data_IF_359976951279
#
_entry.id   IF_359976951279
#
_cell.length_a   1.000
_cell.length_b   1.000
_cell.length_c   1.000
_cell.angle_alpha   90.00
_cell.angle_beta   90.00
_cell.angle_gamma   90.00
#
_symmetry.space_group_name_H-M   'P 1'
#
loop_
_entity.id
_entity.type
_entity.pdbx_description
1 polymer ?
#
# COMPACT_ATOMS: atom_id res chain seq x y z
N UNK A 1 18.77 -35.15 6.81
CA UNK A 1 19.23 -33.96 6.58
C UNK A 1 17.22 -33.96 6.12
N UNK A 2 16.98 -32.97 7.11
CA UNK A 2 15.43 -32.38 6.84
C UNK A 2 15.31 -31.53 7.95
N UNK A 3 15.90 -30.26 8.05
CA UNK A 3 15.49 -29.05 9.08
C UNK A 3 14.73 -28.30 8.49
N UNK A 4 13.34 -28.55 9.46
CA UNK A 4 11.77 -28.12 9.13
C UNK A 4 12.54 -26.89 9.23
N UNK A 5 11.96 -25.62 8.86
CA UNK A 5 11.97 -24.50 8.35
C UNK A 5 10.35 -24.04 8.76
N UNK A 6 10.26 -24.25 10.07
CA UNK A 6 8.64 -23.91 10.94
C UNK A 6 9.36 -22.36 11.72
N UNK A 7 8.94 -20.96 11.05
CA UNK A 7 9.15 -20.05 12.00
C UNK A 7 8.64 -20.32 13.09
N UNK A 8 9.26 -19.71 13.95
CA UNK A 8 8.55 -20.54 15.23
C UNK A 8 7.80 -19.04 16.16
N UNK A 9 6.84 -19.46 17.37
CA UNK A 9 5.74 -18.58 17.34
C UNK A 9 6.45 -17.81 18.57
N UNK A 10 7.63 -17.52 18.12
CA UNK A 10 8.57 -16.37 19.25
C UNK A 10 9.26 -15.38 17.82
N UNK A 11 9.01 -15.74 16.95
CA UNK A 11 9.40 -14.98 15.65
C UNK A 11 8.63 -13.58 15.99
N UNK A 12 7.38 -13.69 16.43
CA UNK A 12 6.49 -12.48 16.12
C UNK A 12 7.05 -11.14 16.81
N UNK A 13 6.55 -9.96 16.52
CA UNK A 13 6.95 -8.79 17.07
C UNK A 13 5.66 -8.90 17.94
N UNK A 14 6.34 -8.74 19.24
CA UNK A 14 4.80 -9.02 20.53
C UNK A 14 3.85 -7.43 20.15
N UNK A 15 3.53 -7.45 19.69
CA UNK A 15 2.30 -6.99 19.33
C UNK A 15 1.66 -5.78 20.41
N UNK A 16 1.14 -6.39 21.59
CA UNK A 16 0.76 -5.53 22.92
C UNK A 16 1.80 -4.42 23.18
N UNK A 17 3.40 -4.73 22.93
CA UNK A 17 4.52 -3.81 23.28
C UNK A 17 4.60 -2.85 22.16
N UNK A 18 4.35 -2.92 20.92
CA UNK A 18 4.26 -2.02 19.87
C UNK A 18 2.95 -1.28 20.11
N UNK A 19 1.89 -2.01 20.09
CA UNK A 19 0.60 -0.93 20.54
C UNK A 19 0.58 0.35 21.57
N UNK A 20 1.95 -0.42 22.98
CA UNK A 20 1.99 0.35 24.31
C UNK A 20 3.30 1.19 22.93
N UNK A 21 4.45 1.18 22.81
CA UNK A 21 5.11 2.06 21.78
C UNK A 21 4.62 2.68 21.29
N UNK A 22 3.96 3.07 20.42
CA UNK A 22 3.13 3.97 19.28
C UNK A 22 1.94 4.56 19.58
N UNK A 23 1.10 3.86 21.01
CA UNK A 23 0.08 4.37 21.52
C UNK A 23 -1.22 4.16 20.36
N UNK A 24 -1.46 3.65 19.53
CA UNK A 24 -2.32 3.19 18.77
C UNK A 24 -2.74 1.70 18.91
N UNK A 25 -3.55 1.24 18.36
CA UNK A 25 -4.26 -0.11 18.54
C UNK A 25 -3.56 -0.67 16.93
N UNK A 26 -3.52 -1.83 16.87
CA UNK A 26 -3.38 -2.76 15.57
C UNK A 26 -4.59 -2.99 15.25
N UNK A 27 -4.95 -2.38 14.09
CA UNK A 27 -6.24 -3.17 13.14
C UNK A 27 -5.66 -3.97 12.77
N UNK A 28 -6.91 -5.56 12.98
CA UNK A 28 -6.42 -6.69 11.88
C UNK A 28 -7.46 -6.66 10.95
N UNK A 29 -6.72 -7.26 9.62
CA UNK A 29 -7.54 -7.20 8.70
C UNK A 29 -7.42 -8.52 8.50
N UNK A 30 -8.20 -9.06 7.69
CA UNK A 30 -8.54 -10.54 7.29
C UNK A 30 -8.37 -11.02 5.62
N UNK A 31 -7.48 -11.20 5.23
CA UNK A 31 -7.50 -11.44 3.33
C UNK A 31 -7.26 -12.78 3.16
N UNK A 32 -8.44 -13.54 2.42
CA UNK A 32 -8.98 -15.14 2.27
C UNK A 32 -8.44 -15.46 0.57
N UNK A 33 -7.10 -16.01 0.71
CA UNK A 33 -6.68 -16.04 -0.77
C UNK A 33 -7.06 -17.35 -1.18
N UNK A 34 -8.27 -18.44 -0.74
CA UNK A 34 -8.73 -19.58 -1.37
C UNK A 34 -9.73 -19.64 -2.36
N UNK A 35 -10.80 -19.18 -2.63
CA UNK A 35 -11.71 -18.69 -3.29
C UNK A 35 -11.89 -17.90 -4.44
N UNK A 36 -11.04 -16.15 -4.36
CA UNK A 36 -10.90 -15.52 -5.32
C UNK A 36 -10.00 -14.29 -5.06
N UNK A 37 -8.86 -14.55 -3.83
CA UNK A 37 -8.18 -13.38 -3.28
C UNK A 37 -6.60 -14.17 -3.46
N UNK A 38 -6.13 -14.06 -4.77
CA UNK A 38 -4.81 -14.64 -5.11
C UNK A 38 -4.01 -12.83 -4.85
N UNK A 39 -4.51 -11.91 -4.56
CA UNK A 39 -4.28 -10.73 -5.05
C UNK A 39 -3.54 -9.87 -3.49
N UNK A 40 -2.67 -9.57 -3.72
CA UNK A 40 -2.02 -8.99 -2.25
C UNK A 40 -2.58 -7.58 -1.64
N UNK A 41 -2.52 -7.20 -0.72
CA UNK A 41 -3.83 -6.02 -0.29
C UNK A 41 -3.29 -4.73 -0.72
N UNK A 42 -2.30 -4.64 -1.31
CA UNK A 42 -1.99 -3.43 -2.36
C UNK A 42 -2.26 -3.77 -3.59
N UNK A 43 -2.83 -4.71 -4.26
CA UNK A 43 -3.45 -4.21 -5.25
C UNK A 43 -4.77 -3.89 -5.24
N UNK A 44 -4.99 -3.45 -3.89
CA UNK A 44 -6.95 -2.87 -3.72
C UNK A 44 -6.66 -1.47 -3.74
N UNK A 45 -5.07 -0.92 -3.67
CA UNK A 45 -5.22 0.35 -3.34
C UNK A 45 -5.10 1.25 -4.65
N UNK A 46 -4.99 1.12 -5.97
CA UNK A 46 -5.20 1.40 -7.21
C UNK A 46 -3.59 1.69 -7.78
N UNK A 47 -3.62 2.48 -8.29
CA UNK A 47 -1.76 1.99 -9.46
C UNK A 47 -0.82 2.42 -8.60
N UNK A 48 -0.14 1.97 -8.90
CA UNK A 48 1.23 1.96 -8.16
C UNK A 48 2.63 2.85 -8.58
N UNK A 49 2.64 3.87 -7.48
CA UNK A 49 3.75 5.09 -7.97
C UNK A 49 4.90 4.33 -7.79
N UNK A 50 5.71 3.95 -8.67
CA UNK A 50 7.15 3.70 -8.88
C UNK A 50 7.92 4.92 -7.93
N UNK A 51 8.10 6.05 -8.30
CA UNK A 51 8.73 6.50 -7.96
C UNK A 51 8.75 7.32 -6.32
N UNK A 52 7.85 7.13 -5.95
CA UNK A 52 7.61 7.39 -4.80
C UNK A 52 7.65 5.86 -3.49
N UNK A 53 8.34 4.80 -4.24
CA UNK A 53 8.53 3.40 -3.29
C UNK A 53 9.91 3.25 -3.14
N UNK A 54 10.47 2.70 -2.53
CA UNK A 54 11.84 2.26 -1.45
C UNK A 54 11.86 0.68 -1.02
N UNK A 55 12.66 0.09 -1.44
CA UNK A 55 12.69 -1.34 -1.66
C UNK A 55 14.50 -1.17 -0.52
N UNK A 56 14.79 -1.48 0.27
CA UNK A 56 15.81 -1.53 1.54
C UNK A 56 16.37 -3.15 1.99
N UNK A 57 17.30 -3.21 1.16
CA UNK A 57 17.39 -4.86 1.76
C UNK A 57 18.84 -5.09 2.54
N UNK A 58 18.88 -5.62 3.32
CA UNK A 58 20.64 -5.05 4.36
C UNK A 58 20.76 -6.48 4.85
N UNK A 59 21.74 -6.86 3.94
CA UNK A 59 22.41 -7.97 5.58
C UNK A 59 22.92 -7.60 6.46
N UNK A 60 23.35 -8.55 7.56
CA UNK A 60 23.90 -8.13 8.78
C UNK A 60 24.83 -9.47 8.84
N UNK A 61 26.37 -8.95 9.15
CA UNK A 61 26.86 -9.92 9.13
C UNK A 61 26.88 -10.59 10.78
N UNK A 62 26.74 -9.87 11.50
CA UNK A 62 27.48 -9.87 13.04
C UNK A 62 25.82 -9.41 13.97
N UNK A 63 25.23 -10.25 14.93
CA UNK A 63 24.59 -9.97 16.17
C UNK A 63 23.20 -10.64 16.27
N UNK A 64 23.18 -11.67 15.16
CA UNK A 64 21.92 -12.74 14.99
C UNK A 64 20.42 -11.76 14.90
N UNK A 65 19.34 -12.63 14.75
CA UNK A 65 18.34 -12.61 14.39
C UNK A 65 17.57 -11.31 15.61
N UNK A 66 17.37 -11.77 16.29
CA UNK A 66 17.06 -10.58 18.14
C UNK A 66 17.79 -9.33 17.41
N UNK A 67 18.66 -8.84 17.24
CA UNK A 67 19.47 -7.22 16.72
C UNK A 67 18.49 -6.87 16.07
N UNK A 68 18.03 -7.73 14.51
CA UNK A 68 17.35 -7.23 13.66
C UNK A 68 15.89 -7.03 13.90
N UNK A 69 15.13 -8.17 14.90
CA UNK A 69 13.69 -7.73 15.40
C UNK A 69 13.79 -6.60 16.48
N UNK A 70 14.64 -6.39 16.90
CA UNK A 70 14.71 -5.11 17.48
C UNK A 70 15.06 -3.48 16.93
N UNK A 71 15.84 -3.79 15.72
CA UNK A 71 16.00 -2.92 14.81
C UNK A 71 14.70 -2.77 13.82
N UNK A 72 13.66 -3.43 13.77
CA UNK A 72 12.36 -4.10 13.05
C UNK A 72 11.41 -2.86 13.84
N UNK A 73 11.66 -3.27 15.54
CA UNK A 73 10.66 -2.72 16.22
C UNK A 73 10.78 -1.05 16.42
N UNK A 74 11.58 -0.83 16.61
CA UNK A 74 12.58 0.83 16.18
C UNK A 74 11.89 1.10 15.41
N UNK A 75 12.18 1.20 14.33
CA UNK A 75 11.75 0.89 13.06
C UNK A 75 10.33 1.56 12.83
N UNK A 76 9.40 0.47 13.10
CA UNK A 76 7.63 0.85 13.25
C UNK A 76 7.25 1.83 14.38
N UNK A 77 8.07 1.73 15.21
CA UNK A 77 8.24 2.57 16.40
C UNK A 77 8.64 4.41 15.91
N UNK A 78 9.47 4.53 15.46
CA UNK A 78 9.96 6.11 15.24
C UNK A 78 9.40 6.66 13.83
N UNK A 79 9.13 5.36 12.86
CA UNK A 79 8.13 6.21 11.67
C UNK A 79 6.86 6.40 12.17
N UNK A 80 6.34 5.43 13.02
CA UNK A 80 4.93 5.85 13.07
C UNK A 80 4.76 6.75 14.16
N UNK A 81 5.43 7.28 15.17
CA UNK A 81 5.78 8.58 15.74
C UNK A 81 6.40 9.95 14.87
N UNK A 82 6.91 10.25 13.74
CA UNK A 82 7.66 11.16 13.30
C UNK A 82 6.13 11.38 11.80
N UNK A 83 5.81 10.32 11.63
CA UNK A 83 3.85 10.60 10.63
C UNK A 83 2.86 10.67 11.75
N UNK A 84 3.03 10.46 13.43
CA UNK A 84 1.63 11.25 13.69
C UNK A 84 2.33 12.53 14.60
N UNK A 85 3.17 12.70 14.80
CA UNK A 85 3.89 14.14 15.24
C UNK A 85 3.23 15.64 13.83
N UNK A 86 3.91 14.67 12.90
CA UNK A 86 3.72 15.47 11.39
C UNK A 86 2.05 16.19 11.27
N UNK A 87 1.11 14.75 11.89
CA UNK A 87 -0.02 15.37 11.86
C UNK A 87 -0.15 15.59 12.83
N UNK A 88 -0.09 15.93 14.17
CA UNK A 88 -0.45 17.05 14.93
C UNK A 88 -0.28 18.17 14.89
N UNK A 89 1.07 18.50 14.16
CA UNK A 89 1.97 19.80 14.44
C UNK A 89 0.86 20.29 12.90
N UNK A 90 -0.36 20.34 12.83
CA UNK A 90 -0.68 20.62 11.54
C UNK A 90 -0.12 20.71 9.99
N UNK A 91 1.01 19.81 9.92
CA UNK A 91 1.60 19.69 8.42
C UNK A 91 0.50 18.66 7.86
N UNK A 92 -0.47 18.33 8.73
CA UNK A 92 -1.58 17.20 7.76
C UNK A 92 -2.86 17.99 7.97
N UNK A 93 -3.17 19.46 8.10
CA UNK A 93 -4.23 19.97 8.41
C UNK A 93 -4.88 20.54 6.99
N UNK A 94 -4.61 20.64 5.91
CA UNK A 94 -4.73 20.38 4.50
C UNK A 94 -5.02 19.24 4.05
N UNK A 95 -4.87 17.69 4.83
CA UNK A 95 -5.16 16.81 4.40
C UNK A 95 -6.48 15.79 4.73
N UNK A 96 -7.43 16.10 3.41
CA UNK A 96 -8.79 15.70 3.94
C UNK A 96 -8.82 13.94 3.79
N UNK A 97 -9.33 13.78 5.78
CA UNK A 97 -9.60 12.26 5.32
C UNK A 97 -8.17 11.51 5.95
N UNK A 98 -7.03 12.22 6.79
CA UNK A 98 -6.11 11.59 7.17
C UNK A 98 -6.39 10.22 7.84
N UNK A 99 -5.80 9.44 7.55
CA UNK A 99 -5.79 7.94 8.67
C UNK A 99 -4.63 7.55 8.11
N UNK A 100 -3.77 7.27 9.83
CA UNK A 100 -2.74 6.92 10.59
C UNK A 100 -3.40 5.51 10.82
N UNK A 101 -2.64 4.36 10.91
CA UNK A 101 -3.15 3.24 11.10
C UNK A 101 -1.76 1.86 11.18
N UNK A 102 -1.89 1.36 12.28
CA UNK A 102 -0.84 0.04 12.13
C UNK A 102 -2.06 -0.91 11.63
N UNK A 103 -1.63 -2.02 10.94
CA UNK A 103 -2.43 -2.59 10.47
C UNK A 103 -1.74 -4.39 10.12
N UNK A 104 -2.46 -5.07 11.04
CA UNK A 104 -1.88 -6.36 10.95
C UNK A 104 -3.02 -6.95 9.35
N UNK A 105 -1.98 -7.72 8.25
CA UNK A 105 -3.23 -8.57 7.68
C UNK A 105 -2.82 -9.66 8.08
N UNK A 106 -4.02 -10.83 8.37
CA UNK A 106 -4.01 -12.38 8.06
C UNK A 106 -4.56 -12.55 7.31
N UNK A 107 -4.05 -13.91 6.82
CA UNK A 107 -4.53 -14.78 6.08
C UNK A 107 -5.34 -15.57 6.68
N UNK A 108 -6.56 -15.43 6.15
CA UNK A 108 -7.79 -16.87 6.68
C UNK A 108 -7.17 -18.03 6.43
N UNK A 109 -6.60 -18.45 5.24
CA UNK A 109 -6.17 -19.59 4.97
C UNK A 109 -5.40 -20.01 5.86
N UNK A 110 -3.92 -19.41 6.18
CA UNK A 110 -2.87 -19.71 6.79
C UNK A 110 -2.94 -20.02 8.23
N UNK A 111 -3.54 -20.92 8.92
CA UNK A 111 -4.06 -21.19 10.35
C UNK A 111 -2.42 -20.83 10.86
N UNK A 112 -1.82 -19.54 11.17
CA UNK A 112 -0.70 -19.20 11.78
C UNK A 112 0.46 -19.71 11.11
N UNK A 113 0.37 -20.45 9.68
CA UNK A 113 2.17 -20.46 9.43
C UNK A 113 2.46 -19.08 8.02
N UNK A 114 1.79 -18.66 7.82
CA UNK A 114 1.57 -16.73 6.68
C UNK A 114 2.32 -16.21 8.03
N UNK A 115 3.58 -15.50 7.39
CA UNK A 115 4.50 -14.08 8.09
C UNK A 115 3.72 -13.25 8.46
N UNK A 116 3.85 -12.78 9.59
CA UNK A 116 2.89 -11.14 10.08
C UNK A 116 3.67 -10.44 9.02
N UNK A 117 2.37 -9.82 8.31
CA UNK A 117 2.40 -8.54 7.78
C UNK A 117 2.10 -7.08 7.74
N UNK A 118 2.41 -6.90 9.36
CA UNK A 118 2.58 -5.59 9.73
C UNK A 118 3.12 -4.26 9.06
N UNK A 119 1.91 -3.02 8.60
CA UNK A 119 1.85 -2.37 7.92
C UNK A 119 1.95 -1.50 8.92
N UNK A 120 2.35 0.42 8.51
CA UNK A 120 2.32 1.32 9.04
C UNK A 120 1.09 1.71 7.46
N UNK A 121 0.42 1.81 7.58
CA UNK A 121 -1.05 2.61 6.39
C UNK A 121 -1.02 3.61 6.77
N UNK A 122 -0.54 5.26 6.07
CA UNK A 122 -1.02 6.14 5.55
C UNK A 122 -2.13 6.24 4.47
N UNK A 123 -3.33 6.55 4.42
CA UNK A 123 -4.52 6.76 4.12
C UNK A 123 -4.57 8.33 3.76
N UNK A 124 -4.57 9.52 2.74
CA UNK A 124 -5.39 10.52 2.48
C UNK A 124 -5.99 10.83 1.03
N UNK A 125 -6.92 11.51 0.79
CA UNK A 125 -7.58 11.89 0.15
C UNK A 125 -7.14 13.68 -0.79
N UNK A 126 -7.06 14.01 -1.46
CA UNK A 126 -6.19 14.96 -2.40
C UNK A 126 -7.40 15.92 -2.43
N UNK A 127 -7.33 17.14 -2.26
CA UNK A 127 -8.21 18.44 -2.35
C UNK A 127 -8.59 17.42 -3.94
N UNK A 128 -8.23 17.44 -5.04
CA UNK A 128 -9.01 16.87 -6.35
C UNK A 128 -9.62 15.58 -5.75
N UNK A 129 -9.57 15.02 -4.87
CA UNK A 129 -10.61 13.60 -4.46
C UNK A 129 -10.16 12.41 -4.95
N UNK A 130 -8.79 12.51 -5.23
CA UNK A 130 -7.78 10.99 -5.82
C UNK A 130 -7.23 10.94 -3.76
N UNK A 131 -7.09 9.02 -4.02
CA UNK A 131 -7.03 8.64 -2.87
C UNK A 131 -5.39 8.52 -3.23
N UNK A 132 -4.65 8.16 -1.82
CA UNK A 132 -3.71 8.37 -1.85
C UNK A 132 -3.52 7.01 -1.11
N UNK A 133 -2.91 6.33 -0.71
CA UNK A 133 -2.41 4.89 0.13
C UNK A 133 -0.41 5.07 0.24
N UNK A 134 0.08 5.23 1.33
CA UNK A 134 1.30 4.78 1.98
C UNK A 134 1.44 3.83 2.50
N UNK A 135 1.89 2.81 2.01
CA UNK A 135 2.27 1.31 3.10
C UNK A 135 3.92 1.11 3.52
N UNK A 136 4.44 1.28 4.87
CA UNK A 136 5.57 1.33 5.25
C UNK A 136 5.27 -0.16 5.60
N UNK A 137 6.54 -1.18 5.34
CA UNK A 137 6.27 -2.35 6.25
C UNK A 137 8.02 -2.95 6.39
N UNK A 138 8.46 -3.57 7.56
CA UNK A 138 10.44 -3.99 7.57
C UNK A 138 9.31 -5.67 7.53
N UNK A 139 10.39 -6.53 7.42
CA UNK A 139 10.34 -8.06 7.33
C UNK A 139 11.53 -8.34 7.66
N UNK A 140 12.38 -9.49 9.02
CA UNK A 140 13.25 -10.14 9.07
C UNK A 140 13.07 -11.42 8.31
N UNK A 141 14.10 -12.11 7.54
CA UNK A 141 14.49 -12.95 7.13
C UNK A 141 15.96 -13.52 7.06
N UNK A 142 16.43 -14.67 7.84
CA UNK A 142 17.21 -14.86 7.96
C UNK A 142 18.29 -13.87 8.71
N UNK A 143 19.55 -13.47 7.81
CA UNK A 143 20.49 -12.49 8.14
C UNK A 143 19.61 -10.97 7.46
N UNK A 144 19.07 -10.85 6.93
CA UNK A 144 18.50 -9.75 6.39
C UNK A 144 17.32 -9.08 6.88
N UNK A 145 17.36 -7.62 6.87
CA UNK A 145 16.30 -6.90 7.51
C UNK A 145 15.94 -6.52 5.76
N UNK A 146 14.53 -6.61 5.62
CA UNK A 146 13.82 -5.62 4.64
C UNK A 146 12.82 -5.31 4.75
N UNK A 147 13.49 -3.26 4.09
CA UNK A 147 12.11 -2.23 4.28
C UNK A 147 11.61 -2.03 3.27
N UNK A 148 10.34 -1.86 3.15
CA UNK A 148 9.62 -1.52 1.83
C UNK A 148 8.89 -0.32 2.02
N UNK A 149 8.45 0.65 1.46
CA UNK A 149 8.22 1.60 1.29
C UNK A 149 7.07 1.98 -0.07
N UNK A 150 5.94 1.54 -0.55
CA UNK A 150 5.27 1.19 -1.35
C UNK A 150 4.02 2.36 -1.28
N UNK A 151 3.87 2.65 -2.61
CA UNK A 151 2.79 3.87 -2.52
C UNK A 151 2.03 3.88 -3.68
N UNK A 152 0.40 4.06 -3.39
CA UNK A 152 -0.77 4.05 -4.07
C UNK A 152 -1.20 5.48 -4.75
N UNK A 153 -2.19 5.03 -5.77
CA UNK A 153 -2.99 6.24 -5.93
C UNK A 153 -4.43 5.73 -6.93
N UNK A 154 -5.47 6.33 -6.22
CA UNK A 154 -6.05 5.31 -6.97
C UNK A 154 -7.89 7.12 -7.00
N UNK A 155 -7.73 7.35 -8.65
CA UNK A 155 -8.46 8.07 -9.08
C UNK A 155 -9.97 8.31 -8.56
N UNK A 156 -10.43 9.48 -8.92
CA UNK A 156 -11.83 9.81 -8.66
C UNK A 156 -12.72 8.69 -9.20
N UNK A 157 -13.57 8.45 -8.08
CA UNK A 157 -15.51 7.40 -8.86
C UNK A 157 -15.52 8.06 -10.22
N UNK A 158 -15.57 7.49 -11.33
CA UNK A 158 -16.33 7.80 -12.60
C UNK A 158 -17.75 7.96 -12.70
N UNK A 159 -18.76 7.93 -12.01
CA UNK A 159 -19.92 8.26 -11.49
C UNK A 159 -21.17 7.42 -12.20
N UNK A 160 -20.42 8.56 -13.99
CA UNK A 160 -21.72 8.34 -15.35
C UNK A 160 -20.83 6.96 -15.77
N UNK A 161 -19.12 6.35 -15.46
CA UNK A 161 -19.25 4.74 -15.99
C UNK A 161 -19.74 3.60 -15.07
N UNK A 162 -20.14 4.32 -14.07
CA UNK A 162 -20.66 3.32 -13.05
C UNK A 162 -21.55 3.39 -12.79
N UNK A 163 -22.85 4.43 -13.64
CA UNK A 163 -24.33 4.78 -13.89
C UNK A 163 -24.44 3.58 -15.34
N UNK A 164 -24.17 4.14 -16.02
CA UNK A 164 -24.12 3.55 -17.74
C UNK A 164 -23.70 1.83 -17.58
N UNK A 165 -22.71 1.38 -16.38
CA UNK A 165 -22.99 0.28 -16.65
C UNK A 165 -23.86 -0.93 -15.77
N UNK A 166 -24.72 -0.44 -14.85
CA UNK A 166 -25.66 -0.79 -13.68
C UNK A 166 -26.65 -0.69 -14.63
N UNK A 167 -27.21 0.37 -15.34
CA UNK A 167 -28.03 0.61 -16.50
C UNK A 167 -28.29 -0.16 -17.79
N UNK A 168 -27.07 -0.57 -18.28
CA UNK A 168 -27.04 -1.71 -18.91
C UNK A 168 -27.58 -3.06 -18.99
N UNK A 169 -26.94 -3.61 -17.21
CA UNK A 169 -26.78 -4.45 -16.75
C UNK A 169 -28.50 -4.72 -16.24
N UNK A 170 -29.49 -3.88 -16.24
CA UNK A 170 -30.96 -3.58 -15.42
C UNK A 170 -31.27 -3.95 -16.68
N UNK A 171 -31.30 -2.97 -17.96
CA UNK A 171 -31.50 -3.13 -19.79
C UNK A 171 -31.79 -4.89 -20.02
N UNK A 172 -30.63 -5.50 -19.77
CA UNK A 172 -30.14 -6.43 -20.02
C UNK A 172 -31.21 -7.66 -19.73
N UNK A 173 -30.93 -7.23 -18.01
CA UNK A 173 -32.25 -8.40 -16.90
C UNK A 173 -34.02 -7.86 -17.60
N UNK A 174 -34.12 -7.37 -17.85
CA UNK A 174 -35.71 -6.45 -18.21
C UNK A 174 -35.60 -7.44 -19.59
N UNK A 175 -34.81 -6.94 -20.59
CA UNK A 175 -34.89 -7.75 -21.68
C UNK A 175 -34.80 -9.33 -22.03
N UNK A 176 -34.54 -9.62 -21.25
CA UNK A 176 -34.16 -10.88 -20.84
C UNK A 176 -35.55 -11.75 -20.02
N UNK A 177 -35.98 -11.05 -19.25
CA UNK A 177 -37.20 -12.00 -18.50
C UNK A 177 -38.34 -11.37 -19.61
N UNK A 178 -38.42 -10.39 -20.49
CA UNK A 178 -39.58 -10.22 -21.42
C UNK A 178 -39.52 -10.87 -22.90
N UNK A 179 -38.50 -11.62 -22.59
CA UNK A 179 -38.39 -12.86 -24.26
C UNK A 179 -38.68 -14.29 -23.88
N UNK A 180 -39.26 -14.19 -22.71
CA UNK A 180 -40.09 -15.72 -21.76
C UNK A 180 -39.16 -16.58 -21.65
N UNK A 181 -39.50 -17.63 -20.89
CA UNK A 181 -39.14 -18.71 -20.06
C UNK A 181 -37.54 -19.02 -21.10
N UNK A 182 -37.67 -20.00 -22.09
CA UNK A 182 -36.53 -20.07 -22.58
C UNK A 182 -35.36 -19.31 -22.99
N UNK A 183 -35.66 -17.89 -22.84
CA UNK A 183 -34.74 -16.83 -22.67
C UNK A 183 -34.05 -16.72 -21.91
N UNK A 184 -35.33 -17.02 -20.25
CA UNK A 184 -34.27 -16.78 -19.16
C UNK A 184 -33.45 -17.83 -18.93
N UNK A 185 -33.12 -19.09 -18.96
CA UNK A 185 -32.91 -20.08 -18.90
C UNK A 185 -30.82 -19.42 -19.45
N UNK A 186 -30.90 -18.55 -20.82
CA UNK A 186 -29.95 -18.53 -21.45
C UNK A 186 -29.23 -17.34 -21.01
N UNK A 187 -30.31 -16.30 -20.77
CA UNK A 187 -30.40 -14.92 -19.84
C UNK A 187 -29.28 -15.07 -18.71
N UNK A 188 -29.99 -16.17 -17.53
CA UNK A 188 -29.44 -16.21 -16.85
C UNK A 188 -27.63 -16.79 -16.56
N UNK A 189 -27.46 -17.77 -17.39
CA UNK A 189 -26.18 -18.01 -18.13
C UNK A 189 -25.35 -17.34 -18.94
N UNK A 190 -25.44 -15.82 -19.11
CA UNK A 190 -24.65 -14.82 -19.59
C UNK A 190 -24.85 -13.71 -18.63
N UNK A 191 -25.79 -13.43 -18.02
CA UNK A 191 -25.94 -12.72 -16.94
C UNK A 191 -25.22 -12.65 -15.37
N UNK A 192 -25.16 -13.63 -15.07
CA UNK A 192 -24.45 -14.25 -13.64
C UNK A 192 -23.12 -14.27 -13.88
N UNK A 193 -22.42 -14.70 -15.18
CA UNK A 193 -21.04 -14.97 -14.88
C UNK A 193 -20.57 -12.92 -15.30
N UNK A 194 -21.63 -12.47 -16.13
CA UNK A 194 -20.93 -10.67 -16.36
C UNK A 194 -21.30 -10.02 -14.94
N UNK A 195 -22.32 -10.24 -14.49
CA UNK A 195 -22.92 -9.94 -12.72
C UNK A 195 -21.33 -10.03 -11.73
N UNK A 196 -20.92 -11.41 -12.53
CA UNK A 196 -19.66 -11.68 -11.47
C UNK A 196 -18.55 -10.96 -12.08
N UNK A 197 -18.49 -10.54 -12.80
CA UNK A 197 -17.08 -10.13 -13.88
C UNK A 197 -16.84 -9.04 -13.28
N UNK A 198 -17.98 -8.35 -13.02
CA UNK A 198 -18.22 -6.91 -12.67
C UNK A 198 -18.26 -6.71 -11.42
N UNK A 199 -18.67 -7.25 -10.45
CA UNK A 199 -18.81 -7.12 -9.10
C UNK A 199 -17.78 -7.67 -8.01
N UNK A 200 -16.94 -9.11 -8.51
CA UNK A 200 -16.37 -9.68 -7.95
C UNK A 200 -14.68 -8.82 -7.55
N UNK A 201 -14.62 -7.80 -7.96
CA UNK A 201 -13.96 -6.80 -7.59
C UNK A 201 -14.13 -6.21 -6.37
N UNK A 202 -15.64 -5.64 -6.46
CA UNK A 202 -16.18 -4.79 -5.21
C UNK A 202 -16.49 -5.80 -3.89
N UNK A 203 -17.06 -7.02 -4.22
CA UNK A 203 -17.41 -8.09 -3.72
C UNK A 203 -16.52 -8.39 -2.55
N UNK A 204 -15.07 -8.67 -3.28
CA UNK A 204 -13.73 -8.59 -2.90
C UNK A 204 -13.19 -7.78 -1.93
N UNK A 205 -13.25 -6.86 -2.24
CA UNK A 205 -13.05 -5.25 -1.33
C UNK A 205 -13.76 -4.96 -0.12
N UNK A 206 -14.78 -5.18 -0.21
CA UNK A 206 -15.95 -5.31 0.84
C UNK A 206 -15.81 -6.74 1.85
N UNK A 207 -15.69 -7.57 1.33
CA UNK A 207 -15.43 -8.65 1.94
C UNK A 207 -13.82 -8.38 3.10
N UNK A 208 -12.93 -7.59 2.09
CA UNK A 208 -11.63 -7.05 2.78
C UNK A 208 -11.93 -6.12 4.01
N UNK A 209 -13.25 -5.33 4.15
CA UNK A 209 -13.87 -4.61 5.24
C UNK A 209 -13.04 -3.30 4.75
N UNK A 210 -13.54 -3.20 3.35
CA UNK A 210 -12.96 -1.32 2.63
C UNK A 210 -14.49 -1.10 2.37
N UNK A 211 -14.47 0.58 2.44
CA UNK A 211 -15.75 0.64 2.47
C UNK A 211 -16.65 0.52 1.22
N UNK A 212 -18.37 0.43 0.92
CA UNK A 212 -18.72 0.38 -0.29
C UNK A 212 -18.08 1.50 -1.55
N UNK A 213 -18.38 2.42 -1.06
CA UNK A 213 -17.16 3.81 -2.12
C UNK A 213 -16.51 3.36 -2.49
N UNK A 214 -15.49 2.45 -1.70
CA UNK A 214 -14.42 2.72 -2.49
C UNK A 214 -13.58 1.36 -3.03
N UNK A 215 -14.65 0.75 -2.60
CA UNK A 215 -14.44 -0.52 -3.12
C UNK A 215 -15.47 -0.23 -4.97
N UNK A 216 -16.11 0.18 -4.80
CA UNK A 216 -16.87 0.32 -6.68
C UNK A 216 -15.79 1.19 -7.17
N UNK A 217 -15.12 2.33 -6.43
CA UNK A 217 -14.02 3.39 -7.25
C UNK A 217 -13.16 2.29 -7.52
N UNK A 218 -12.57 1.16 -6.94
CA UNK A 218 -11.50 0.39 -7.15
C UNK A 218 -11.90 -0.08 -8.84
N UNK A 219 -12.86 -0.26 -9.29
CA UNK A 219 -13.35 -0.92 -10.86
C UNK A 219 -13.40 0.37 -11.55
N UNK A 220 -14.46 1.54 -10.94
CA UNK A 220 -15.04 2.70 -11.69
C UNK A 220 -13.81 3.65 -11.59
N UNK A 221 -12.80 3.80 -11.25
CA UNK A 221 -11.82 4.91 -11.04
C UNK A 221 -11.68 5.41 -12.67
N UNK A 222 -11.51 7.05 -12.51
CA UNK A 222 -11.22 7.66 -13.35
C UNK A 222 -9.70 7.17 -13.32
N UNK A 223 -8.99 6.60 -14.40
CA UNK A 223 -7.54 7.09 -15.00
C UNK A 223 -6.60 8.17 -14.42
N UNK A 224 -5.92 8.03 -13.76
CA UNK A 224 -5.01 9.27 -13.43
C UNK A 224 -3.75 9.64 -14.56
N UNK A 225 -4.36 10.34 -15.41
CA UNK A 225 -2.91 10.36 -15.96
C UNK A 225 -1.72 11.31 -15.93
N UNK A 226 -0.85 10.57 -16.40
CA UNK A 226 0.75 11.38 -16.15
C UNK A 226 0.84 12.96 -16.29
N UNK A 227 -0.17 13.73 -16.90
CA UNK A 227 -0.40 15.43 -16.97
C UNK A 227 -1.35 15.83 -16.34
N UNK A 228 -1.70 14.98 -15.25
CA UNK A 228 -2.67 15.62 -14.37
C UNK A 228 -2.52 16.40 -13.32
N UNK A 229 -3.36 17.66 -12.83
CA UNK A 229 -3.07 18.32 -11.81
C UNK A 229 -3.20 17.26 -10.45
N UNK A 230 -4.11 15.99 -10.49
CA UNK A 230 -4.81 14.79 -9.87
C UNK A 230 -2.96 14.19 -9.22
N UNK A 231 -1.84 14.12 -9.73
CA UNK A 231 -0.96 13.56 -9.80
C UNK A 231 0.12 15.15 -9.01
N UNK A 232 0.21 16.02 -9.56
CA UNK A 232 0.86 16.95 -8.98
C UNK A 232 0.28 17.46 -7.26
N UNK A 233 -0.84 16.85 -7.04
CA UNK A 233 -1.47 16.67 -5.83
C UNK A 233 -0.79 15.41 -4.70
N UNK A 234 -0.67 14.46 -5.99
CA UNK A 234 -0.13 13.23 -4.86
C UNK A 234 1.16 13.34 -4.81
N UNK A 235 1.96 14.10 -5.83
CA UNK A 235 3.31 14.04 -5.84
C UNK A 235 3.85 15.40 -4.41
N UNK A 236 3.28 16.52 -4.53
CA UNK A 236 3.51 17.21 -3.37
C UNK A 236 3.11 16.35 -1.35
N UNK A 237 2.26 15.70 -1.71
CA UNK A 237 1.59 14.71 -0.62
C UNK A 237 2.62 14.03 -0.17
N UNK A 238 3.43 13.11 -1.44
CA UNK A 238 4.61 12.08 -0.99
C UNK A 238 5.81 12.46 -0.57
N UNK A 239 6.49 13.73 -1.39
CA UNK A 239 7.24 14.99 -1.13
C UNK A 239 7.29 15.35 0.39
N UNK A 240 6.33 15.46 0.84
CA UNK A 240 6.10 15.84 2.24
C UNK A 240 6.50 14.68 3.43
N UNK A 241 5.80 13.49 3.08
CA UNK A 241 6.13 12.38 3.73
C UNK A 241 7.35 11.12 3.51
N UNK A 242 7.80 11.34 2.54
CA UNK A 242 8.99 10.62 2.56
C UNK A 242 10.24 10.75 2.96
N UNK A 243 10.19 12.06 3.13
CA UNK A 243 11.34 12.56 4.34
C UNK A 243 11.22 12.51 5.53
N UNK A 244 10.15 12.25 5.78
CA UNK A 244 9.57 12.08 7.24
C UNK A 244 10.19 10.61 7.79
N UNK A 245 9.77 9.65 6.74
CA UNK A 245 9.84 8.58 6.65
C UNK A 245 11.18 7.89 7.04
N UNK A 246 12.41 8.21 5.43
CA UNK A 246 13.65 8.53 5.48
C UNK A 246 14.66 8.65 6.88
N UNK A 247 13.82 9.87 7.03
CA UNK A 247 14.33 10.41 8.68
C UNK A 247 14.58 9.66 9.77
N UNK A 248 13.06 8.84 9.83
CA UNK A 248 12.92 8.31 11.14
C UNK A 248 13.67 6.58 10.49
N UNK A 249 13.82 6.40 9.78
CA UNK A 249 14.55 5.19 9.27
C UNK A 249 15.87 5.44 9.57
N UNK A 250 16.44 6.44 9.17
CA UNK A 250 18.12 6.98 9.66
C UNK A 250 17.99 7.04 10.70
N UNK A 251 17.58 7.60 11.62
CA UNK A 251 17.47 7.43 13.02
C UNK A 251 17.22 6.16 14.29
N UNK A 252 16.15 5.18 12.94
CA UNK A 252 16.36 3.94 13.44
C UNK A 252 18.12 3.17 13.52
N UNK A 253 18.61 3.20 12.46
CA UNK A 253 19.64 2.93 12.11
C UNK A 253 21.25 3.41 12.27
N UNK A 254 21.06 4.59 12.84
CA UNK A 254 22.11 5.55 13.92
C UNK A 254 22.04 4.52 15.12
N UNK A 255 20.98 4.31 15.49
CA UNK A 255 20.54 4.06 17.26
C UNK A 255 21.34 2.67 17.52
N UNK A 256 21.31 2.11 16.42
CA UNK A 256 21.75 1.03 16.17
C UNK A 256 23.17 0.76 15.38
N UNK A 257 23.63 1.44 15.08
CA UNK A 257 25.22 1.62 15.10
C UNK A 257 25.81 1.29 13.28
N UNK A 258 24.43 0.59 12.31
CA UNK A 258 24.53 0.93 11.12
C UNK A 258 25.43 1.83 10.41
N UNK A 259 26.27 2.42 10.35
CA UNK A 259 27.16 3.41 9.58
C UNK A 259 26.95 3.12 8.13
N UNK A 260 27.26 2.12 7.53
CA UNK A 260 27.08 2.21 6.10
C UNK A 260 25.83 2.37 5.41
N UNK A 261 24.44 1.91 5.83
CA UNK A 261 23.40 2.38 5.91
C UNK A 261 22.72 3.86 5.76
N UNK A 262 23.34 4.69 7.02
CA UNK A 262 23.10 5.63 7.13
C UNK A 262 23.80 6.79 6.16
N UNK A 263 25.13 5.96 5.31
CA UNK A 263 25.46 6.98 4.41
C UNK A 263 24.95 7.17 2.90
N UNK A 264 24.16 5.40 2.82
CA UNK A 264 23.54 5.51 1.76
C UNK A 264 22.18 5.98 1.54
N UNK A 265 21.42 5.86 3.11
CA UNK A 265 20.58 7.01 2.75
C UNK A 265 20.43 8.67 2.96
N UNK A 266 21.45 9.00 3.77
CA UNK A 266 22.22 10.06 3.13
C UNK A 266 22.33 10.16 1.40
N UNK A 267 23.25 9.99 1.02
CA UNK A 267 22.92 10.10 -0.70
C UNK A 267 21.92 9.83 -1.07
N UNK A 268 20.56 8.91 -0.88
CA UNK A 268 19.41 8.81 -0.96
C UNK A 268 18.57 10.20 -0.86
N UNK A 269 18.57 10.38 0.49
CA UNK A 269 17.84 11.50 0.97
C UNK A 269 18.62 13.20 0.30
N UNK A 270 19.46 13.22 -0.13
CA UNK A 270 20.09 14.40 -0.62
C UNK A 270 19.96 14.37 -2.25
N UNK A 271 19.82 13.24 -3.15
CA UNK A 271 19.54 12.80 -4.22
C UNK A 271 17.89 13.28 -4.22
N UNK A 272 16.96 12.86 -3.69
CA UNK A 272 15.89 12.97 -3.52
C UNK A 272 15.33 14.75 -3.29
N UNK A 273 16.03 15.10 -2.85
CA UNK A 273 15.65 16.24 -2.50
C UNK A 273 16.01 17.23 -3.26
N UNK A 274 16.26 17.35 -5.00
CA UNK A 274 16.32 18.08 -6.04
C UNK A 274 16.81 17.72 -7.30
N UNK A 275 15.79 18.00 -8.20
CA UNK A 275 15.96 17.40 -9.57
C UNK A 275 16.83 16.50 -10.48
N UNK A 276 17.27 15.35 -10.12
CA UNK A 276 17.55 14.28 -11.13
C UNK A 276 16.90 12.75 -10.83
N UNK A 277 16.97 12.26 -12.28
CA UNK A 277 16.66 10.73 -12.52
C UNK A 277 17.69 10.32 -12.32
N UNK A 278 17.61 9.01 -11.04
CA UNK A 278 18.76 7.98 -11.08
C UNK A 278 17.80 7.00 -11.41
N UNK A 279 17.87 6.22 -12.20
CA UNK A 279 18.08 4.91 -12.68
C UNK A 279 19.51 4.03 -12.15
N UNK A 280 19.82 4.19 -10.84
CA UNK A 280 20.68 2.67 -9.92
C UNK A 280 20.26 1.61 -10.01
N UNK A 281 20.68 0.82 -11.21
CA UNK A 281 20.84 -0.65 -11.14
C UNK A 281 22.14 -1.11 -10.53
N UNK A 282 22.26 -1.31 -9.42
CA UNK A 282 23.67 -1.95 -8.49
C UNK A 282 23.09 -3.66 -8.66
N UNK A 283 23.89 -3.87 -9.19
CA UNK A 283 23.96 -5.59 -8.93
C UNK A 283 24.24 -6.26 -7.25
N UNK A 284 23.21 -6.16 -6.68
CA UNK A 284 22.97 -6.75 -5.89
C UNK A 284 21.89 -6.20 -5.04
N UNK A 285 20.70 -4.97 -5.36
CA UNK A 285 19.68 -4.45 -4.58
C UNK A 285 18.92 -3.19 -5.37
N UNK A 286 17.75 -3.34 -5.82
CA UNK A 286 16.82 -2.90 -6.36
C UNK A 286 16.41 -1.71 -5.56
N UNK A 287 16.87 -0.44 -5.96
CA UNK A 287 16.75 1.24 -5.36
C UNK A 287 15.91 1.45 -6.83
N UNK A 288 14.83 1.78 -6.49
CA UNK A 288 13.71 2.43 -7.46
C UNK A 288 13.61 3.61 -7.76
N UNK A 289 14.10 4.05 -9.02
CA UNK A 289 13.91 5.01 -9.70
C UNK A 289 13.14 6.17 -9.28
N UNK A 290 13.65 7.54 -8.93
CA UNK A 290 12.78 9.04 -9.25
C UNK A 290 13.02 9.78 -10.57
N UNK A 291 11.98 10.08 -10.99
CA UNK A 291 12.18 11.29 -11.84
C UNK A 291 11.02 11.42 -12.76
N UNK A 292 10.57 12.89 -12.94
CA UNK A 292 10.26 13.10 -14.00
C UNK A 292 9.05 13.11 -14.47
N UNK A 293 7.74 14.32 -14.77
CA UNK A 293 6.69 14.45 -15.40
C UNK A 293 7.21 15.23 -17.40
N UNK A 294 7.39 13.51 -17.84
CA UNK A 294 8.07 13.77 -19.05
C UNK A 294 6.62 14.74 -19.75
N UNK A 295 6.41 15.88 -19.72
CA UNK A 295 5.96 16.46 -20.94
C UNK A 295 4.70 17.71 -20.05
N UNK A 296 5.27 18.29 -18.86
CA UNK A 296 4.69 19.71 -18.53
C UNK A 296 5.38 20.22 -20.34
N UNK A 297 4.75 20.78 -21.36
CA UNK A 297 4.57 21.84 -22.75
C UNK A 297 3.79 22.69 -21.64
N UNK A 298 4.53 23.72 -21.50
CA UNK A 298 4.13 25.17 -21.67
C UNK A 298 3.60 25.75 -22.85
N UNK A 299 2.35 25.58 -23.32
CA UNK A 299 2.61 26.35 -24.14
C UNK A 299 1.94 27.74 -23.84
N UNK A 300 2.88 28.75 -24.23
CA UNK A 300 2.57 30.41 -24.44
C UNK A 300 0.90 30.56 -25.14
#
# INVERSE_FOLDING_TARGET
MNKKNSLSKNDYLSLPNLEAAVNARVRTQIINRFFYDREHPEESLGNWVRNFSVSLNYPVEEGGIEKLENVRKSLYVRVFKSLKNWQNSGGAAQLNNLKLELVLYKDKSCHQADRQRLYIEFRCKTVRKTHITILFRCYVHSNNLYICVDSYQLGRLKVIAFCVHNFFLLCLFITLFSLGIPFILLGLIVLVPYANWIWTKIIKALRQGERFWTSVRQRFHKPVSDNSFDIDDVSIILKAIFPLILQATKSAFKAYNFKDLDEKLDEFINNASFQQTFNISTTGGIFGAIFGGTNNKVSN
#
